data_IF_065535149224
#
_entry.id   IF_065535149224
#
_cell.length_a   1.000
_cell.length_b   1.000
_cell.length_c   1.000
_cell.angle_alpha   90.00
_cell.angle_beta   90.00
_cell.angle_gamma   90.00
#
_symmetry.space_group_name_H-M   'P 1'
#
loop_
_entity.id
_entity.type
_entity.pdbx_description
1 polymer ?
2 branched ?
3 non-polymer ?
4 water ?
#
# COMPACT_ATOMS: atom_id res chain seq x y z
N UNK A 4 1.35 -12.71 -18.00
CA UNK A 4 0.82 -11.81 -16.98
C UNK A 4 1.66 -11.92 -15.71
N UNK A 5 1.62 -10.87 -14.92
CA UNK A 5 2.45 -10.70 -13.73
C UNK A 5 2.43 -11.79 -12.69
N UNK A 6 1.24 -12.12 -12.17
CA UNK A 6 1.18 -13.17 -11.15
C UNK A 6 1.49 -14.53 -11.71
N UNK A 7 1.14 -14.82 -12.98
CA UNK A 7 1.50 -16.14 -13.51
C UNK A 7 3.02 -16.26 -13.63
N UNK A 8 3.68 -15.17 -14.02
CA UNK A 8 5.12 -15.18 -14.15
C UNK A 8 5.88 -15.22 -12.85
N UNK A 9 5.49 -14.37 -11.89
CA UNK A 9 6.25 -14.27 -10.64
C UNK A 9 5.73 -15.14 -9.52
N UNK A 10 4.44 -15.42 -9.55
CA UNK A 10 3.81 -16.31 -8.59
C UNK A 10 3.97 -15.91 -7.14
N UNK A 11 4.36 -16.89 -6.34
CA UNK A 11 4.48 -16.71 -4.89
C UNK A 11 5.60 -15.77 -4.50
N UNK A 12 5.24 -14.69 -3.80
CA UNK A 12 6.26 -13.75 -3.34
C UNK A 12 6.73 -14.13 -1.95
N UNK A 13 7.96 -13.77 -1.62
CA UNK A 13 8.50 -14.02 -0.29
C UNK A 13 9.62 -13.01 -0.03
N UNK A 14 10.12 -13.00 1.20
CA UNK A 14 11.22 -12.12 1.56
C UNK A 14 12.49 -12.96 1.71
N UNK A 15 13.53 -12.58 0.99
CA UNK A 15 14.81 -13.28 1.05
C UNK A 15 15.91 -12.27 1.32
N UNK A 16 16.54 -12.36 2.49
CA UNK A 16 17.62 -11.46 2.88
C UNK A 16 17.17 -10.01 2.79
N UNK A 17 15.97 -9.69 3.27
CA UNK A 17 15.43 -8.35 3.27
C UNK A 17 14.90 -7.86 1.95
N UNK A 18 14.84 -8.74 0.93
CA UNK A 18 14.40 -8.30 -0.38
C UNK A 18 13.16 -9.07 -0.85
N UNK A 19 12.29 -8.33 -1.55
CA UNK A 19 11.10 -8.98 -2.12
C UNK A 19 11.50 -9.80 -3.35
N UNK A 20 11.22 -11.09 -3.34
CA UNK A 20 11.57 -11.96 -4.46
C UNK A 20 10.36 -12.79 -4.92
N UNK A 21 10.45 -13.29 -6.16
CA UNK A 21 9.40 -14.16 -6.70
C UNK A 21 9.66 -15.62 -6.33
N UNK A 22 8.87 -16.54 -6.87
CA UNK A 22 8.97 -17.96 -6.53
C UNK A 22 10.23 -18.63 -7.05
N UNK A 23 10.96 -17.98 -7.96
CA UNK A 23 12.24 -18.51 -8.43
C UNK A 23 13.40 -17.83 -7.72
N UNK A 24 13.08 -17.02 -6.70
CA UNK A 24 14.10 -16.33 -5.91
C UNK A 24 14.68 -15.09 -6.56
N UNK A 25 14.06 -14.57 -7.60
CA UNK A 25 14.57 -13.39 -8.29
C UNK A 25 13.94 -12.12 -7.71
N UNK A 26 14.71 -11.04 -7.63
CA UNK A 26 14.12 -9.81 -7.11
C UNK A 26 13.02 -9.30 -8.05
N UNK A 27 11.94 -8.81 -7.45
CA UNK A 27 10.83 -8.25 -8.19
C UNK A 27 10.47 -6.89 -7.57
N UNK A 28 9.90 -6.02 -8.38
CA UNK A 28 9.51 -4.69 -7.92
C UNK A 28 8.08 -4.41 -8.39
N UNK A 29 7.21 -4.12 -7.43
CA UNK A 29 5.82 -3.85 -7.72
C UNK A 29 5.57 -2.35 -7.76
N UNK A 30 4.81 -1.89 -8.74
CA UNK A 30 4.49 -0.47 -8.85
C UNK A 30 3.00 -0.35 -9.19
N UNK A 31 2.27 0.45 -8.42
CA UNK A 31 0.84 0.54 -8.73
C UNK A 31 0.20 1.73 -8.03
N UNK A 32 -1.12 1.63 -7.92
CA UNK A 32 -1.92 2.67 -7.32
C UNK A 32 -2.68 2.19 -6.10
N UNK A 33 -2.90 3.13 -5.19
CA UNK A 33 -3.77 2.89 -4.06
C UNK A 33 -5.10 3.62 -4.36
N UNK A 34 -6.20 3.02 -3.94
CA UNK A 34 -7.49 3.71 -3.98
C UNK A 34 -7.40 4.81 -2.92
N UNK A 35 -8.39 5.69 -2.93
CA UNK A 35 -8.52 6.66 -1.82
C UNK A 35 -9.41 5.89 -0.84
N UNK A 36 -10.04 6.50 0.14
CA UNK A 36 -10.89 5.73 1.06
C UNK A 36 -12.05 5.09 0.30
N UNK A 37 -12.25 3.79 0.54
CA UNK A 37 -13.32 3.07 -0.15
C UNK A 37 -14.71 3.53 0.24
N UNK A 38 -14.89 4.16 1.38
CA UNK A 38 -16.18 4.70 1.80
C UNK A 38 -16.53 6.01 1.08
N UNK A 39 -15.57 6.63 0.41
CA UNK A 39 -15.76 7.89 -0.26
C UNK A 39 -15.66 7.80 -1.77
N UNK A 40 -14.65 7.06 -2.27
CA UNK A 40 -14.38 6.98 -3.69
C UNK A 40 -14.27 5.56 -4.22
N UNK A 41 -15.15 4.70 -3.72
CA UNK A 41 -15.19 3.30 -4.12
C UNK A 41 -15.60 3.07 -5.56
N UNK A 42 -16.22 4.04 -6.22
CA UNK A 42 -16.62 3.90 -7.61
C UNK A 42 -15.43 3.75 -8.55
N UNK A 43 -14.22 4.15 -8.17
CA UNK A 43 -13.05 4.01 -9.00
C UNK A 43 -12.36 2.67 -8.83
N UNK A 44 -12.89 1.81 -7.97
CA UNK A 44 -12.31 0.50 -7.71
C UNK A 44 -13.24 -0.57 -8.27
N UNK A 45 -12.88 -1.04 -9.46
CA UNK A 45 -13.71 -2.06 -10.12
C UNK A 45 -12.85 -2.76 -11.15
N UNK A 46 -13.33 -3.90 -11.66
CA UNK A 46 -12.56 -4.65 -12.64
C UNK A 46 -12.13 -3.80 -13.82
N UNK A 47 -13.05 -3.02 -14.41
CA UNK A 47 -12.68 -2.24 -15.59
C UNK A 47 -11.63 -1.18 -15.33
N UNK A 48 -11.72 -0.44 -14.22
CA UNK A 48 -10.72 0.59 -13.95
C UNK A 48 -9.37 -0.06 -13.62
N UNK A 49 -9.42 -1.20 -12.91
CA UNK A 49 -8.18 -1.91 -12.61
C UNK A 49 -7.56 -2.49 -13.87
N UNK A 50 -8.38 -2.96 -14.81
CA UNK A 50 -7.88 -3.51 -16.07
C UNK A 50 -7.23 -2.39 -16.89
N UNK A 51 -7.86 -1.21 -16.88
CA UNK A 51 -7.29 -0.06 -17.59
C UNK A 51 -5.95 0.34 -16.98
N UNK A 52 -5.86 0.34 -15.63
CA UNK A 52 -4.59 0.66 -15.01
C UNK A 52 -3.52 -0.37 -15.42
N UNK A 53 -3.91 -1.65 -15.41
CA UNK A 53 -2.94 -2.68 -15.77
C UNK A 53 -2.46 -2.50 -17.20
N UNK A 54 -3.41 -2.33 -18.13
CA UNK A 54 -3.07 -2.29 -19.55
C UNK A 54 -2.49 -0.99 -20.06
N UNK A 55 -2.97 0.14 -19.56
CA UNK A 55 -2.54 1.44 -20.04
C UNK A 55 -1.44 2.06 -19.19
N UNK A 56 -1.49 1.85 -17.87
CA UNK A 56 -0.43 2.40 -17.01
C UNK A 56 0.66 1.37 -16.76
N UNK A 57 0.36 0.09 -16.87
CA UNK A 57 1.35 -0.94 -16.57
C UNK A 57 1.37 -1.35 -15.10
N UNK A 58 0.34 -1.05 -14.30
CA UNK A 58 0.42 -1.43 -12.89
C UNK A 58 0.51 -2.94 -12.70
N UNK A 59 1.19 -3.36 -11.64
CA UNK A 59 1.25 -4.77 -11.29
C UNK A 59 0.80 -5.01 -9.85
N UNK A 60 0.27 -3.96 -9.20
CA UNK A 60 -0.27 -4.10 -7.85
C UNK A 60 -1.34 -3.04 -7.65
N UNK A 61 -2.40 -3.36 -6.91
CA UNK A 61 -3.44 -2.39 -6.60
C UNK A 61 -3.70 -2.44 -5.11
N UNK A 62 -3.78 -1.28 -4.46
CA UNK A 62 -4.01 -1.26 -3.01
C UNK A 62 -5.41 -0.76 -2.68
N UNK A 63 -6.15 -1.56 -1.94
CA UNK A 63 -7.53 -1.22 -1.54
C UNK A 63 -7.47 -0.61 -0.15
N UNK A 64 -7.66 0.71 -0.08
CA UNK A 64 -7.54 1.43 1.18
C UNK A 64 -8.84 1.44 1.97
N UNK A 65 -9.01 0.43 2.82
CA UNK A 65 -10.24 0.33 3.61
C UNK A 65 -10.10 1.07 4.92
N UNK A 66 -10.46 2.37 4.93
CA UNK A 66 -10.42 3.09 6.19
C UNK A 66 -11.25 2.32 7.24
N UNK A 67 -10.76 2.33 8.46
CA UNK A 67 -11.47 1.70 9.57
C UNK A 67 -12.42 2.71 10.22
N UNK A 68 -11.88 3.91 10.50
CA UNK A 68 -12.71 4.98 11.07
C UNK A 68 -13.12 5.94 9.96
N UNK A 69 -13.54 7.15 10.30
CA UNK A 69 -13.94 8.16 9.33
C UNK A 69 -15.02 7.70 8.35
N UNK A 70 -16.01 6.94 8.82
CA UNK A 70 -17.08 6.44 7.98
C UNK A 70 -16.72 5.12 7.30
N UNK A 71 -15.57 4.55 7.64
CA UNK A 71 -15.09 3.30 7.06
C UNK A 71 -15.66 2.07 7.75
N UNK A 72 -14.90 0.99 7.73
CA UNK A 72 -15.33 -0.33 8.19
C UNK A 72 -15.98 -0.40 9.56
N UNK A 73 -15.45 0.30 10.56
CA UNK A 73 -16.06 0.24 11.89
C UNK A 73 -17.46 0.86 11.88
N UNK A 74 -17.64 1.95 11.14
CA UNK A 74 -18.93 2.64 11.05
C UNK A 74 -19.90 1.91 10.15
N UNK A 75 -19.40 1.29 9.08
CA UNK A 75 -20.25 0.56 8.15
C UNK A 75 -19.39 -0.53 7.51
N UNK A 76 -19.55 -1.77 7.97
CA UNK A 76 -18.75 -2.89 7.51
C UNK A 76 -18.99 -3.31 6.08
N UNK A 77 -19.96 -2.72 5.39
CA UNK A 77 -20.26 -2.96 4.00
C UNK A 77 -19.07 -2.72 3.10
N UNK A 78 -18.13 -1.83 3.45
CA UNK A 78 -16.91 -1.59 2.70
C UNK A 78 -15.99 -2.80 2.57
N UNK A 79 -16.12 -3.80 3.44
CA UNK A 79 -15.34 -5.03 3.33
C UNK A 79 -15.70 -5.74 2.03
N UNK A 80 -16.96 -5.61 1.58
CA UNK A 80 -17.34 -6.24 0.31
C UNK A 80 -16.64 -5.57 -0.88
N UNK A 81 -16.34 -4.28 -0.77
CA UNK A 81 -15.62 -3.58 -1.84
C UNK A 81 -14.17 -4.09 -1.87
N UNK A 82 -13.60 -4.35 -0.69
CA UNK A 82 -12.26 -4.96 -0.66
C UNK A 82 -12.31 -6.30 -1.37
N UNK A 83 -13.32 -7.12 -1.10
CA UNK A 83 -13.45 -8.41 -1.78
C UNK A 83 -13.53 -8.23 -3.29
N UNK A 84 -14.31 -7.25 -3.74
CA UNK A 84 -14.40 -6.96 -5.18
C UNK A 84 -13.02 -6.65 -5.77
N UNK A 85 -12.25 -5.80 -5.08
CA UNK A 85 -10.90 -5.46 -5.53
C UNK A 85 -9.98 -6.67 -5.58
N UNK A 86 -10.03 -7.51 -4.56
CA UNK A 86 -9.19 -8.71 -4.51
C UNK A 86 -9.54 -9.64 -5.67
N UNK A 87 -10.84 -9.86 -5.90
CA UNK A 87 -11.28 -10.76 -6.98
C UNK A 87 -10.94 -10.22 -8.34
N UNK A 88 -11.02 -8.90 -8.51
CA UNK A 88 -10.61 -8.27 -9.77
C UNK A 88 -9.11 -8.46 -9.98
N UNK A 89 -8.29 -8.30 -8.93
CA UNK A 89 -6.85 -8.50 -9.05
C UNK A 89 -6.53 -9.93 -9.45
N UNK A 90 -7.27 -10.88 -8.89
CA UNK A 90 -7.09 -12.31 -9.21
C UNK A 90 -7.45 -12.53 -10.68
N UNK A 91 -8.57 -11.94 -11.12
CA UNK A 91 -8.98 -12.09 -12.52
C UNK A 91 -8.03 -11.41 -13.49
N UNK A 92 -7.38 -10.32 -13.09
CA UNK A 92 -6.43 -9.58 -13.92
C UNK A 92 -4.99 -10.04 -13.76
N UNK A 93 -4.78 -11.00 -12.86
CA UNK A 93 -3.44 -11.54 -12.62
C UNK A 93 -2.45 -10.49 -12.17
N UNK A 94 -2.87 -9.66 -11.20
CA UNK A 94 -1.98 -8.68 -10.60
C UNK A 94 -2.03 -8.84 -9.08
N UNK A 95 -1.05 -8.25 -8.38
CA UNK A 95 -1.04 -8.34 -6.92
C UNK A 95 -2.01 -7.35 -6.31
N UNK A 96 -2.43 -7.63 -5.07
CA UNK A 96 -3.40 -6.75 -4.42
C UNK A 96 -3.10 -6.62 -2.94
N UNK A 97 -3.14 -5.37 -2.46
CA UNK A 97 -2.87 -5.13 -1.04
C UNK A 97 -4.20 -4.85 -0.34
N UNK A 98 -4.47 -5.59 0.72
CA UNK A 98 -5.65 -5.43 1.56
C UNK A 98 -5.21 -4.53 2.70
N UNK A 99 -5.62 -3.26 2.67
CA UNK A 99 -5.12 -2.31 3.69
C UNK A 99 -6.14 -1.94 4.75
N UNK A 100 -5.87 -2.35 5.97
CA UNK A 100 -6.66 -2.01 7.16
C UNK A 100 -6.18 -0.59 7.48
N UNK A 101 -6.92 0.40 6.96
CA UNK A 101 -6.42 1.76 6.90
C UNK A 101 -6.72 2.63 8.11
N UNK A 102 -5.95 2.37 9.17
CA UNK A 102 -6.07 3.18 10.37
C UNK A 102 -5.45 4.56 10.09
N UNK A 103 -5.96 5.57 10.78
CA UNK A 103 -5.44 6.93 10.62
C UNK A 103 -5.83 7.75 11.84
N UNK A 104 -7.07 8.24 11.91
CA UNK A 104 -7.53 8.98 13.09
C UNK A 104 -7.55 8.08 14.33
N UNK A 105 -7.83 6.80 14.15
CA UNK A 105 -7.75 5.75 15.14
C UNK A 105 -6.26 5.37 15.10
N UNK A 106 -5.44 6.21 15.70
CA UNK A 106 -4.01 6.26 15.56
C UNK A 106 -3.21 5.12 16.17
N UNK A 107 -3.79 4.43 17.11
CA UNK A 107 -3.17 3.25 17.71
C UNK A 107 -3.87 2.06 17.09
N UNK A 108 -3.15 1.13 16.46
CA UNK A 108 -3.76 -0.04 15.87
C UNK A 108 -4.47 -0.92 16.88
N UNK A 109 -4.12 -0.81 18.16
CA UNK A 109 -4.80 -1.59 19.19
C UNK A 109 -6.24 -1.16 19.41
N UNK A 110 -6.64 0.05 19.02
CA UNK A 110 -8.01 0.50 19.26
C UNK A 110 -9.02 -0.50 18.71
N UNK A 111 -8.86 -0.90 17.45
CA UNK A 111 -9.77 -1.85 16.82
C UNK A 111 -9.11 -3.18 16.51
N UNK A 112 -8.24 -3.63 17.41
CA UNK A 112 -7.54 -4.90 17.22
C UNK A 112 -8.45 -6.10 17.14
N UNK A 113 -9.53 -6.19 17.93
CA UNK A 113 -10.40 -7.36 17.84
C UNK A 113 -11.09 -7.40 16.49
N UNK A 114 -11.54 -6.23 16.03
CA UNK A 114 -12.16 -6.16 14.70
C UNK A 114 -11.16 -6.50 13.61
N UNK A 115 -9.91 -6.08 13.72
CA UNK A 115 -8.85 -6.36 12.78
C UNK A 115 -8.58 -7.86 12.68
N UNK A 116 -8.54 -8.53 13.83
CA UNK A 116 -8.32 -9.97 13.87
C UNK A 116 -9.45 -10.70 13.16
N UNK A 117 -10.69 -10.30 13.42
CA UNK A 117 -11.83 -10.95 12.75
C UNK A 117 -11.80 -10.68 11.24
N UNK A 118 -11.51 -9.45 10.85
CA UNK A 118 -11.41 -9.09 9.45
C UNK A 118 -10.32 -9.85 8.72
N UNK A 119 -9.11 -9.89 9.30
CA UNK A 119 -8.01 -10.62 8.67
C UNK A 119 -8.22 -12.12 8.70
N UNK A 120 -8.93 -12.65 9.71
CA UNK A 120 -9.25 -14.08 9.69
C UNK A 120 -10.12 -14.38 8.46
N UNK A 121 -11.17 -13.57 8.27
CA UNK A 121 -12.06 -13.78 7.13
C UNK A 121 -11.35 -13.63 5.78
N UNK A 122 -10.58 -12.56 5.64
CA UNK A 122 -9.87 -12.32 4.38
C UNK A 122 -8.85 -13.41 4.08
N UNK A 123 -8.09 -13.87 5.08
CA UNK A 123 -7.10 -14.91 4.83
C UNK A 123 -7.76 -16.26 4.61
N UNK A 124 -8.91 -16.51 5.23
CA UNK A 124 -9.60 -17.78 4.97
C UNK A 124 -10.11 -17.81 3.53
N UNK A 125 -10.65 -16.69 3.07
CA UNK A 125 -11.19 -16.62 1.73
C UNK A 125 -10.14 -16.65 0.63
N UNK A 126 -9.10 -15.83 0.78
CA UNK A 126 -8.12 -15.64 -0.28
C UNK A 126 -6.71 -16.09 0.02
N UNK A 127 -6.51 -16.83 1.12
CA UNK A 127 -5.19 -17.25 1.52
C UNK A 127 -4.51 -18.23 0.58
N UNK A 128 -5.27 -18.91 -0.30
CA UNK A 128 -4.64 -19.81 -1.24
C UNK A 128 -4.49 -19.18 -2.63
N UNK A 129 -4.33 -17.86 -2.68
CA UNK A 129 -3.96 -17.17 -3.91
C UNK A 129 -2.66 -16.44 -3.63
N UNK A 130 -1.71 -16.40 -4.57
CA UNK A 130 -0.46 -15.71 -4.39
C UNK A 130 -0.55 -14.20 -4.59
N UNK A 131 -1.71 -13.71 -5.03
CA UNK A 131 -1.88 -12.29 -5.30
C UNK A 131 -1.96 -11.41 -4.06
N UNK A 132 -2.39 -12.01 -2.96
CA UNK A 132 -2.69 -11.25 -1.75
C UNK A 132 -1.50 -10.83 -0.92
N UNK A 133 -1.53 -9.55 -0.54
CA UNK A 133 -0.56 -8.95 0.37
C UNK A 133 -1.39 -8.29 1.49
N UNK A 134 -1.15 -8.57 2.76
CA UNK A 134 -1.95 -7.96 3.82
C UNK A 134 -1.23 -6.76 4.43
N UNK A 135 -1.96 -5.66 4.61
CA UNK A 135 -1.34 -4.47 5.24
C UNK A 135 -2.18 -4.23 6.50
N UNK A 136 -1.66 -4.65 7.66
CA UNK A 136 -2.47 -4.70 8.87
C UNK A 136 -2.67 -3.40 9.65
N UNK A 137 -1.99 -2.33 9.32
CA UNK A 137 -2.18 -1.06 10.04
C UNK A 137 -1.52 0.07 9.25
N UNK A 138 -2.29 0.66 8.35
CA UNK A 138 -1.77 1.71 7.48
C UNK A 138 -0.76 2.65 8.12
N UNK A 139 -1.22 3.50 9.03
CA UNK A 139 -0.40 4.54 9.62
C UNK A 139 -0.58 4.78 11.10
N UNK A 140 0.09 3.96 11.91
CA UNK A 140 0.15 4.21 13.35
C UNK A 140 0.68 5.63 13.52
N UNK A 141 0.15 6.40 14.48
CA UNK A 141 0.69 7.75 14.64
C UNK A 141 0.42 8.26 16.05
N UNK A 142 1.15 9.31 16.41
CA UNK A 142 1.07 9.88 17.75
C UNK A 142 2.32 9.52 18.55
N UNK A 143 2.74 10.43 19.45
CA UNK A 143 3.93 10.17 20.25
C UNK A 143 3.79 9.00 21.23
N UNK A 144 2.59 8.67 21.63
CA UNK A 144 2.28 7.59 22.54
C UNK A 144 2.05 6.26 21.84
N UNK A 145 2.27 6.21 20.53
CA UNK A 145 2.09 4.95 19.79
C UNK A 145 3.49 4.54 19.30
N UNK A 146 4.16 3.69 20.08
CA UNK A 146 5.52 3.31 19.71
C UNK A 146 5.58 1.90 19.09
N UNK A 147 6.70 1.66 18.42
CA UNK A 147 6.92 0.36 17.79
C UNK A 147 6.95 -0.72 18.87
N UNK A 148 7.82 -0.54 19.87
CA UNK A 148 7.96 -1.59 20.88
C UNK A 148 6.76 -1.82 21.76
N UNK A 149 6.02 -0.79 22.16
CA UNK A 149 4.92 -0.96 23.09
C UNK A 149 3.55 -1.15 22.46
N UNK A 150 3.31 -0.59 21.27
CA UNK A 150 2.00 -0.68 20.67
C UNK A 150 1.96 -1.39 19.31
N UNK A 151 2.84 -1.02 18.39
CA UNK A 151 2.76 -1.57 17.03
C UNK A 151 3.23 -3.01 16.92
N UNK A 152 4.40 -3.31 17.47
CA UNK A 152 4.89 -4.69 17.39
C UNK A 152 3.98 -5.68 18.09
N UNK A 153 3.52 -5.43 19.30
CA UNK A 153 2.58 -6.30 19.99
C UNK A 153 1.28 -6.44 19.21
N UNK A 154 0.79 -5.37 18.58
CA UNK A 154 -0.41 -5.49 17.75
C UNK A 154 -0.16 -6.48 16.62
N UNK A 155 1.00 -6.31 15.96
CA UNK A 155 1.35 -7.22 14.87
C UNK A 155 1.49 -8.65 15.37
N UNK A 156 1.99 -8.83 16.59
CA UNK A 156 2.16 -10.17 17.17
C UNK A 156 0.86 -10.81 17.60
N UNK A 157 -0.26 -10.10 17.55
CA UNK A 157 -1.59 -10.64 17.76
C UNK A 157 -2.30 -10.86 16.43
N UNK A 158 -2.09 -9.98 15.44
CA UNK A 158 -2.81 -10.13 14.16
C UNK A 158 -2.14 -11.11 13.20
N UNK A 159 -0.81 -11.14 13.18
CA UNK A 159 -0.10 -12.05 12.28
C UNK A 159 -0.43 -13.49 12.55
N UNK A 160 -0.47 -13.96 13.78
CA UNK A 160 -0.87 -15.34 14.07
C UNK A 160 -2.22 -15.70 13.49
N UNK A 161 -3.19 -14.78 13.47
CA UNK A 161 -4.51 -15.04 12.89
C UNK A 161 -4.40 -15.30 11.40
N UNK A 162 -3.65 -14.44 10.71
CA UNK A 162 -3.45 -14.64 9.26
C UNK A 162 -2.69 -15.92 8.98
N UNK A 163 -1.62 -16.19 9.74
CA UNK A 163 -0.75 -17.35 9.53
C UNK A 163 -1.43 -18.69 9.77
N UNK A 164 -2.54 -18.68 10.50
CA UNK A 164 -3.32 -19.89 10.72
C UNK A 164 -4.04 -20.29 9.44
N UNK A 165 -4.27 -19.34 8.54
CA UNK A 165 -4.94 -19.61 7.29
C UNK A 165 -4.04 -19.52 6.07
N UNK A 166 -3.03 -18.68 6.13
CA UNK A 166 -2.14 -18.37 5.01
C UNK A 166 -0.73 -18.30 5.57
N UNK A 167 0.04 -19.36 5.37
CA UNK A 167 1.35 -19.45 6.00
C UNK A 167 2.42 -18.49 5.56
N UNK A 168 2.32 -17.92 4.35
CA UNK A 168 3.47 -17.12 3.92
C UNK A 168 3.22 -16.05 2.90
N UNK A 169 1.97 -15.66 2.62
CA UNK A 169 1.84 -14.46 1.75
C UNK A 169 2.43 -13.28 2.52
N UNK A 170 2.84 -12.23 1.81
CA UNK A 170 3.48 -11.06 2.42
C UNK A 170 2.54 -10.28 3.32
N UNK A 171 3.08 -9.83 4.46
CA UNK A 171 2.35 -8.98 5.39
C UNK A 171 3.14 -7.68 5.56
N UNK A 172 2.49 -6.54 5.31
CA UNK A 172 3.13 -5.23 5.48
C UNK A 172 2.65 -4.69 6.83
N UNK A 173 3.58 -4.25 7.67
CA UNK A 173 3.26 -3.73 8.99
C UNK A 173 3.64 -2.25 9.09
N UNK A 174 2.68 -1.43 9.45
CA UNK A 174 2.91 0.00 9.58
C UNK A 174 3.95 0.29 10.66
N UNK A 175 4.57 1.47 10.53
CA UNK A 175 5.58 1.91 11.50
C UNK A 175 5.14 3.21 12.16
N UNK A 176 5.90 3.64 13.18
CA UNK A 176 5.55 4.84 13.91
C UNK A 176 5.59 6.12 13.10
N UNK A 177 4.96 7.16 13.67
CA UNK A 177 4.96 8.50 13.07
C UNK A 177 4.48 8.46 11.62
N UNK A 178 3.25 7.93 11.46
CA UNK A 178 2.59 7.79 10.18
C UNK A 178 3.42 6.97 9.20
N UNK A 179 3.90 5.81 9.67
CA UNK A 179 4.73 4.93 8.86
C UNK A 179 5.95 5.58 8.25
N UNK A 180 6.68 6.35 9.08
CA UNK A 180 7.94 6.95 8.66
C UNK A 180 9.07 6.37 9.49
N UNK A 181 8.80 5.91 10.71
CA UNK A 181 9.84 5.43 11.61
C UNK A 181 10.27 4.00 11.40
N UNK A 182 10.88 3.75 10.24
CA UNK A 182 11.39 2.42 9.91
C UNK A 182 12.67 2.14 10.67
N UNK A 183 13.40 3.15 11.13
CA UNK A 183 14.62 2.93 11.90
C UNK A 183 14.33 2.09 13.15
N UNK A 184 13.32 2.46 13.93
CA UNK A 184 12.99 1.75 15.16
C UNK A 184 12.52 0.33 14.86
N UNK A 185 11.66 0.20 13.82
CA UNK A 185 11.20 -1.14 13.48
C UNK A 185 12.35 -2.03 13.04
N UNK A 186 13.30 -1.47 12.28
CA UNK A 186 14.42 -2.26 11.78
C UNK A 186 15.33 -2.73 12.90
N UNK A 187 15.40 -1.99 14.00
CA UNK A 187 16.20 -2.40 15.14
C UNK A 187 15.48 -3.37 16.06
N UNK A 188 14.21 -3.69 15.81
CA UNK A 188 13.46 -4.59 16.68
C UNK A 188 12.42 -5.33 15.82
N UNK A 189 12.95 -6.09 14.88
CA UNK A 189 12.12 -6.75 13.87
C UNK A 189 11.25 -7.87 14.40
N UNK A 190 10.18 -8.13 13.64
CA UNK A 190 9.25 -9.22 13.93
C UNK A 190 9.87 -10.54 13.49
N UNK A 191 9.43 -11.65 14.07
CA UNK A 191 9.97 -12.96 13.74
C UNK A 191 9.50 -13.50 12.40
N UNK A 192 8.28 -13.15 11.96
CA UNK A 192 7.79 -13.73 10.70
C UNK A 192 8.75 -13.45 9.56
N UNK A 193 9.11 -14.45 8.78
CA UNK A 193 10.07 -14.30 7.70
C UNK A 193 9.53 -13.59 6.47
N UNK A 194 8.22 -13.41 6.37
CA UNK A 194 7.63 -12.79 5.19
C UNK A 194 6.91 -11.51 5.55
N UNK A 195 7.58 -10.71 6.37
CA UNK A 195 7.02 -9.41 6.78
C UNK A 195 7.83 -8.29 6.15
N UNK A 196 7.13 -7.22 5.82
CA UNK A 196 7.74 -6.00 5.31
C UNK A 196 7.24 -4.84 6.19
N UNK A 197 8.04 -3.79 6.29
CA UNK A 197 7.70 -2.62 7.10
C UNK A 197 7.32 -1.47 6.17
N UNK A 198 6.20 -0.81 6.45
CA UNK A 198 5.75 0.27 5.58
C UNK A 198 6.56 1.54 5.77
N UNK A 199 6.79 2.23 4.66
CA UNK A 199 7.46 3.53 4.69
C UNK A 199 6.65 4.42 3.75
N UNK A 200 6.19 5.56 4.24
CA UNK A 200 5.34 6.47 3.47
C UNK A 200 6.01 7.84 3.34
N UNK A 201 5.90 8.47 2.17
CA UNK A 201 6.51 9.80 2.00
C UNK A 201 5.65 10.66 1.10
N UNK A 202 5.82 11.97 1.20
CA UNK A 202 5.14 12.95 0.36
C UNK A 202 6.22 13.85 -0.22
N UNK A 203 6.18 14.10 -1.55
CA UNK A 203 7.22 14.88 -2.21
C UNK A 203 7.33 16.33 -1.77
N UNK A 204 6.29 16.86 -1.13
CA UNK A 204 6.31 18.22 -0.61
C UNK A 204 7.31 18.38 0.54
N UNK A 205 7.67 17.30 1.20
CA UNK A 205 8.66 17.32 2.27
C UNK A 205 10.05 17.06 1.70
N UNK A 206 11.03 17.90 2.06
CA UNK A 206 12.41 17.66 1.58
C UNK A 206 12.84 16.32 2.14
N UNK A 207 13.24 15.37 1.28
CA UNK A 207 13.43 14.03 1.78
C UNK A 207 14.79 13.42 1.90
N UNK A 208 15.85 14.21 1.94
CA UNK A 208 17.20 13.61 1.99
C UNK A 208 17.45 12.77 3.22
N UNK A 209 17.03 13.22 4.39
CA UNK A 209 17.26 12.41 5.60
C UNK A 209 16.33 11.21 5.64
N UNK A 210 15.11 11.36 5.14
CA UNK A 210 14.20 10.20 5.09
C UNK A 210 14.76 9.11 4.20
N UNK A 211 15.39 9.46 3.08
CA UNK A 211 16.05 8.46 2.23
C UNK A 211 17.17 7.78 2.99
N UNK A 212 17.96 8.55 3.76
CA UNK A 212 19.03 7.94 4.55
C UNK A 212 18.47 7.01 5.63
N UNK A 213 17.29 7.33 6.17
CA UNK A 213 16.66 6.49 7.17
C UNK A 213 16.16 5.17 6.56
N UNK A 214 15.66 5.25 5.33
CA UNK A 214 15.24 4.01 4.65
C UNK A 214 16.48 3.14 4.41
N UNK A 215 17.58 3.76 3.99
CA UNK A 215 18.82 3.02 3.78
C UNK A 215 19.28 2.34 5.07
N UNK A 216 19.17 3.03 6.20
CA UNK A 216 19.52 2.45 7.49
C UNK A 216 18.70 1.19 7.72
N UNK A 217 17.38 1.29 7.58
CA UNK A 217 16.50 0.13 7.79
C UNK A 217 16.85 -1.02 6.86
N UNK A 218 17.09 -0.71 5.59
CA UNK A 218 17.48 -1.75 4.62
C UNK A 218 18.78 -2.42 5.04
N UNK A 219 19.73 -1.67 5.59
CA UNK A 219 20.99 -2.19 6.08
C UNK A 219 20.86 -3.13 7.26
N UNK A 220 19.74 -3.12 7.98
CA UNK A 220 19.49 -4.03 9.08
C UNK A 220 18.78 -5.29 8.58
N UNK A 221 18.55 -5.37 7.27
CA UNK A 221 17.90 -6.54 6.69
C UNK A 221 16.37 -6.46 6.77
N UNK A 222 15.84 -5.29 7.06
CA UNK A 222 14.38 -5.13 7.11
C UNK A 222 13.87 -4.86 5.69
N UNK A 223 12.84 -5.58 5.27
CA UNK A 223 12.25 -5.35 3.95
C UNK A 223 11.27 -4.18 4.07
N UNK A 224 11.30 -3.29 3.09
CA UNK A 224 10.45 -2.10 3.15
C UNK A 224 9.52 -2.04 1.95
N UNK A 225 8.26 -1.71 2.20
CA UNK A 225 7.31 -1.55 1.08
C UNK A 225 6.80 -0.10 1.18
N UNK A 226 6.91 0.67 0.10
CA UNK A 226 6.41 2.06 0.15
C UNK A 226 4.92 1.99 -0.21
N UNK A 227 4.08 1.61 0.77
CA UNK A 227 2.68 1.32 0.44
C UNK A 227 1.80 2.54 0.26
N UNK A 228 2.37 3.72 0.49
CA UNK A 228 1.65 4.97 0.24
C UNK A 228 2.68 6.07 -0.01
N UNK A 229 2.59 6.79 -1.11
CA UNK A 229 3.45 7.96 -1.31
C UNK A 229 2.67 8.91 -2.22
N UNK A 230 2.95 10.20 -2.11
CA UNK A 230 2.23 11.12 -3.01
C UNK A 230 3.18 12.18 -3.54
N UNK A 231 2.74 12.82 -4.62
CA UNK A 231 3.50 13.88 -5.25
C UNK A 231 3.25 15.22 -4.56
N UNK A 232 2.28 15.26 -3.67
CA UNK A 232 1.89 16.47 -2.96
C UNK A 232 2.57 16.67 -1.62
N UNK A 233 1.98 17.55 -0.82
CA UNK A 233 2.44 17.74 0.56
C UNK A 233 1.83 16.61 1.39
N UNK A 234 2.19 16.44 2.64
CA UNK A 234 1.75 15.40 3.54
C UNK A 234 0.26 15.32 3.78
N UNK A 235 -0.47 16.41 3.55
CA UNK A 235 -1.92 16.45 3.71
C UNK A 235 -2.64 15.81 2.54
N UNK A 236 -1.93 15.53 1.44
CA UNK A 236 -2.55 14.97 0.25
C UNK A 236 -2.91 16.10 -0.73
N UNK A 237 -2.58 17.33 -0.35
CA UNK A 237 -2.89 18.50 -1.18
C UNK A 237 -1.73 19.47 -1.10
N UNK A 238 -1.92 20.75 -1.41
CA UNK A 238 -0.87 21.72 -1.26
C UNK A 238 0.17 21.83 -2.36
N UNK A 239 -0.10 21.36 -3.56
CA UNK A 239 0.83 21.49 -4.67
C UNK A 239 1.37 20.14 -5.14
N UNK A 240 1.95 20.14 -6.32
CA UNK A 240 2.56 18.94 -6.90
C UNK A 240 4.05 19.22 -6.98
N UNK A 241 4.88 18.37 -6.37
CA UNK A 241 6.32 18.61 -6.29
C UNK A 241 7.09 17.56 -7.07
N UNK A 242 7.11 17.74 -8.40
CA UNK A 242 7.71 16.72 -9.27
C UNK A 242 9.20 16.57 -9.20
N UNK A 243 9.98 17.61 -8.87
CA UNK A 243 11.43 17.41 -8.77
C UNK A 243 11.74 16.42 -7.64
N UNK A 244 11.20 16.69 -6.45
CA UNK A 244 11.44 15.78 -5.32
C UNK A 244 10.79 14.43 -5.56
N UNK A 245 9.63 14.40 -6.21
CA UNK A 245 9.02 13.10 -6.53
C UNK A 245 9.93 12.25 -7.40
N UNK A 246 10.56 12.85 -8.40
CA UNK A 246 11.48 12.12 -9.29
C UNK A 246 12.72 11.64 -8.54
N UNK A 247 13.23 12.43 -7.58
CA UNK A 247 14.36 11.96 -6.78
C UNK A 247 13.95 10.69 -6.04
N UNK A 248 12.75 10.71 -5.44
CA UNK A 248 12.26 9.51 -4.74
C UNK A 248 12.04 8.34 -5.68
N UNK A 249 11.49 8.58 -6.86
CA UNK A 249 11.31 7.50 -7.85
C UNK A 249 12.64 6.84 -8.17
N UNK A 250 13.67 7.66 -8.43
CA UNK A 250 14.99 7.15 -8.74
C UNK A 250 15.58 6.38 -7.56
N UNK A 251 15.42 6.90 -6.35
CA UNK A 251 15.87 6.23 -5.14
C UNK A 251 15.20 4.87 -5.00
N UNK A 252 13.90 4.79 -5.19
CA UNK A 252 13.18 3.52 -5.08
C UNK A 252 13.65 2.53 -6.14
N UNK A 253 13.95 2.97 -7.37
CA UNK A 253 14.48 2.02 -8.36
C UNK A 253 15.87 1.54 -7.97
N UNK A 254 16.73 2.42 -7.46
CA UNK A 254 18.07 2.03 -7.04
C UNK A 254 18.06 0.98 -5.94
N UNK A 255 17.11 1.11 -5.01
CA UNK A 255 16.94 0.20 -3.90
C UNK A 255 15.93 -0.91 -4.17
N UNK A 256 15.37 -0.98 -5.36
CA UNK A 256 14.36 -1.92 -5.79
C UNK A 256 13.15 -1.97 -4.85
N UNK A 257 12.72 -0.77 -4.44
CA UNK A 257 11.57 -0.69 -3.55
C UNK A 257 10.25 -0.70 -4.32
N UNK A 258 9.34 -1.54 -3.81
CA UNK A 258 7.98 -1.62 -4.37
C UNK A 258 7.16 -0.45 -3.84
N UNK A 259 6.15 -0.04 -4.61
CA UNK A 259 5.37 1.12 -4.16
C UNK A 259 3.97 1.22 -4.72
N UNK A 260 3.15 1.99 -4.01
CA UNK A 260 1.78 2.27 -4.41
C UNK A 260 1.53 3.78 -4.23
N UNK A 261 1.12 4.44 -5.29
CA UNK A 261 0.89 5.88 -5.23
C UNK A 261 -0.51 6.21 -4.70
N UNK A 262 -0.57 7.30 -3.93
CA UNK A 262 -1.82 7.82 -3.38
C UNK A 262 -2.22 9.06 -4.16
N UNK A 263 -3.37 9.10 -4.80
CA UNK A 263 -4.35 8.03 -4.85
C UNK A 263 -5.25 8.13 -6.10
N UNK A 264 -5.96 7.03 -6.36
CA UNK A 264 -6.86 6.97 -7.51
C UNK A 264 -8.24 7.55 -7.21
N UNK A 265 -8.38 8.85 -7.43
CA UNK A 265 -9.64 9.54 -7.21
C UNK A 265 -9.65 10.82 -8.03
N UNK A 266 -10.84 11.43 -8.16
CA UNK A 266 -10.98 12.69 -8.87
C UNK A 266 -11.15 13.85 -7.89
N UNK A 267 -10.99 13.58 -6.61
CA UNK A 267 -11.09 14.61 -5.58
C UNK A 267 -10.21 15.79 -5.96
N UNK A 268 -10.65 17.00 -5.64
CA UNK A 268 -9.88 18.20 -5.94
C UNK A 268 -8.78 18.45 -4.91
N UNK A 269 -7.75 17.61 -4.95
CA UNK A 269 -6.57 17.72 -4.10
C UNK A 269 -5.38 17.31 -4.96
N UNK A 270 -4.23 17.89 -4.71
CA UNK A 270 -3.05 17.69 -5.53
C UNK A 270 -2.62 16.25 -5.74
N UNK A 271 -2.75 15.40 -4.73
CA UNK A 271 -2.33 14.01 -4.87
C UNK A 271 -3.29 13.17 -5.69
N UNK A 272 -4.52 13.64 -5.92
CA UNK A 272 -5.47 12.83 -6.70
C UNK A 272 -4.96 12.64 -8.12
N UNK A 273 -5.05 11.41 -8.64
CA UNK A 273 -4.57 11.12 -9.98
C UNK A 273 -5.50 11.52 -11.11
N UNK A 274 -6.78 11.72 -10.83
CA UNK A 274 -7.75 12.00 -11.88
C UNK A 274 -8.38 13.39 -11.74
N UNK A 275 -8.94 13.87 -12.86
CA UNK A 275 -9.66 15.14 -12.85
C UNK A 275 -11.14 14.82 -12.68
N UNK A 276 -11.96 15.73 -12.17
CA UNK A 276 -13.37 15.50 -11.98
C UNK A 276 -14.24 14.68 -12.87
N UNK A 277 -14.30 14.75 -14.19
CA UNK A 277 -15.21 13.91 -14.96
C UNK A 277 -14.52 12.67 -15.51
N UNK A 278 -13.49 12.19 -14.81
CA UNK A 278 -12.78 10.99 -15.24
C UNK A 278 -13.77 9.83 -15.07
N UNK A 279 -13.83 8.97 -16.06
CA UNK A 279 -14.76 7.83 -15.99
C UNK A 279 -14.33 6.89 -14.89
N UNK A 280 -15.25 6.48 -14.00
CA UNK A 280 -14.92 5.56 -12.94
C UNK A 280 -14.54 4.17 -13.44
N UNK A 281 -14.83 3.83 -14.70
CA UNK A 281 -14.45 2.53 -15.25
C UNK A 281 -13.23 2.59 -16.17
N UNK A 282 -12.44 3.65 -16.13
CA UNK A 282 -11.24 3.75 -16.92
C UNK A 282 -11.37 4.37 -18.31
N UNK A 283 -10.34 4.16 -19.13
CA UNK A 283 -10.29 4.67 -20.50
C UNK A 283 -9.93 6.15 -20.56
N UNK A 284 -9.32 6.67 -19.51
CA UNK A 284 -8.99 8.08 -19.40
C UNK A 284 -8.13 8.65 -20.51
N UNK A 285 -8.58 9.83 -20.96
CA UNK A 285 -7.84 10.61 -21.94
C UNK A 285 -6.81 11.42 -21.16
N UNK A 286 -5.95 12.12 -21.89
CA UNK A 286 -4.92 12.97 -21.29
C UNK A 286 -5.52 14.02 -20.38
N UNK A 287 -6.64 14.62 -20.76
CA UNK A 287 -7.35 15.64 -20.02
C UNK A 287 -8.03 15.16 -18.75
N UNK A 288 -8.23 13.86 -18.61
CA UNK A 288 -8.88 13.28 -17.44
C UNK A 288 -7.84 12.94 -16.37
N UNK A 289 -6.56 13.04 -16.70
CA UNK A 289 -5.51 12.80 -15.70
C UNK A 289 -5.05 14.14 -15.14
N UNK A 290 -4.84 14.18 -13.82
CA UNK A 290 -4.32 15.41 -13.19
C UNK A 290 -2.83 15.46 -13.44
N UNK A 291 -2.17 16.54 -13.03
CA UNK A 291 -0.72 16.64 -13.13
C UNK A 291 -0.04 15.51 -12.38
N UNK A 292 -0.52 15.17 -11.19
CA UNK A 292 0.03 14.04 -10.44
C UNK A 292 -0.19 12.72 -11.17
N UNK A 293 -1.41 12.47 -11.64
CA UNK A 293 -1.71 11.21 -12.32
C UNK A 293 -0.94 11.04 -13.61
N UNK A 294 -0.73 12.14 -14.32
CA UNK A 294 0.04 12.11 -15.56
C UNK A 294 1.46 11.66 -15.29
N UNK A 295 2.07 12.22 -14.25
CA UNK A 295 3.41 11.88 -13.84
C UNK A 295 3.51 10.41 -13.38
N UNK A 296 2.60 9.99 -12.50
CA UNK A 296 2.63 8.61 -12.01
C UNK A 296 2.47 7.62 -13.15
N UNK A 297 1.54 7.89 -14.08
CA UNK A 297 1.35 7.01 -15.23
C UNK A 297 2.63 6.88 -16.04
N UNK A 298 3.31 8.00 -16.27
CA UNK A 298 4.57 8.00 -16.99
C UNK A 298 5.62 7.16 -16.26
N UNK A 299 5.70 7.31 -14.93
CA UNK A 299 6.67 6.52 -14.18
C UNK A 299 6.42 5.03 -14.33
N UNK A 300 5.16 4.60 -14.24
CA UNK A 300 4.90 3.15 -14.35
C UNK A 300 5.09 2.66 -15.78
N UNK A 301 4.68 3.44 -16.78
CA UNK A 301 4.86 3.01 -18.17
C UNK A 301 6.34 2.91 -18.53
N UNK A 302 7.15 3.82 -18.03
CA UNK A 302 8.60 3.85 -18.23
C UNK A 302 9.27 2.59 -17.66
N UNK A 303 8.74 2.09 -16.56
CA UNK A 303 9.29 0.90 -15.92
C UNK A 303 8.92 -0.34 -16.74
X LIG B 1 -1.52 8.84 3.91
X LIG B 1 -2.79 8.43 4.61
X LIG B 1 -3.94 8.84 3.72
X LIG B 1 -3.85 10.37 3.49
X LIG B 1 -2.57 10.67 2.76
X LIG B 1 -2.36 12.17 2.54
X LIG B 1 -5.11 8.54 4.46
X LIG B 1 -4.92 10.66 2.58
X LIG B 1 -1.46 10.19 3.52
X LIG B 1 -2.40 12.81 3.80
X LIG B 1 -2.72 7.05 4.74
X LIG B 2 -6.52 12.16 1.70
X LIG B 2 -7.45 13.34 2.09
X LIG B 2 -8.24 12.89 3.32
X LIG B 2 -7.26 12.57 4.46
X LIG B 2 -7.92 12.17 5.77
X LIG B 2 -5.63 11.85 2.89
X LIG B 2 -5.64 12.51 0.63
X LIG B 2 -8.31 13.60 0.99
X LIG B 2 -9.11 13.93 3.71
X LIG B 2 -6.43 11.50 4.02
X LIG B 2 -8.71 11.00 5.56
X LIG B 3 -11.12 14.71 4.68
X LIG B 3 -12.61 14.37 4.88
X LIG B 3 -13.25 14.09 3.50
X LIG B 3 -12.44 12.96 2.83
X LIG B 3 -12.94 12.59 1.44
X LIG B 3 -10.45 13.56 3.96
X LIG B 3 -10.44 14.84 5.92
X LIG B 3 -13.16 15.56 5.46
X LIG B 3 -14.56 13.63 3.75
X LIG B 3 -11.09 13.38 2.72
X LIG B 3 -12.97 13.75 0.62
X LIG C 1 7.52 -20.40 -2.14
X LIG C 1 7.95 -20.02 -3.46
X LIG C 1 7.69 -19.19 -1.21
X LIG C 1 9.09 -18.83 -1.18
X LIG C 1 7.18 -19.55 0.19
X LIG C 1 7.30 -18.42 1.09
X LIG D 1 5.49 -1.98 -13.93
X LIG D 1 5.03 -2.42 -15.22
X LIG D 1 6.73 -2.74 -13.49
X LIG D 1 7.84 -2.35 -14.33
X LIG D 1 7.02 -2.48 -12.01
X LIG D 1 8.35 -2.87 -11.65
X LIG E 1 6.96 -7.36 -12.53
X LIG E 1 6.16 -6.73 -13.55
X LIG E 1 8.44 -7.00 -12.65
X LIG E 1 8.57 -5.62 -13.04
X LIG E 1 9.14 -7.26 -11.31
X LIG E 1 10.37 -6.51 -11.18
X LIG F 1 13.24 -3.70 -0.30
X LIG F 1 12.91 -4.46 0.88
X LIG F 1 12.55 -4.26 -1.55
X LIG F 1 13.17 -5.54 -1.84
X LIG F 1 11.05 -4.44 -1.39
X LIG F 1 10.20 -3.29 -1.59
X LIG G 1 10.33 2.94 19.62
X LIG G 1 9.25 3.51 18.85
X LIG G 1 9.79 1.80 20.49
X LIG G 1 10.60 0.63 20.21
X LIG G 1 9.94 2.17 21.98
X LIG G 1 8.85 1.63 22.75
X LIG H 1 -21.39 -2.48 -7.27
X LIG H 1 -21.59 -3.37 -6.17
X LIG H 1 -20.17 -1.61 -6.95
X LIG H 1 -19.98 -0.67 -8.01
X LIG H 1 -20.43 -0.90 -5.61
X LIG H 1 -19.24 -0.23 -5.15
X LIG I 1 12.13 -11.42 17.48
X LIG I 1 13.54 -11.39 17.81
X LIG I 1 11.34 -11.21 18.77
X LIG I 1 11.78 -9.99 19.42
X LIG I 1 9.84 -11.13 18.43
X LIG I 1 9.12 -10.58 19.57
X LIG J 1 1.97 23.23 -7.36
X LIG J 1 2.20 22.07 -8.15
X LIG J 1 3.26 23.92 -6.93
X LIG J 1 3.24 25.27 -7.43
X LIG J 1 4.51 23.20 -7.42
X LIG J 1 5.49 23.06 -6.36
#
# INVERSE_FOLDING_TARGET
>A
DNDSVVEEHGQLSISNGELVNERGEQVQLKGMSSHGLQWYGQFVNYESMKWLRDDWGINVFRAAMYTSSGGYIDDPSVKEKVKEAVEAAIDLDIYVIIDWHILSDNDPNIYKEEAKDFFDEMSELYGDYPNVIYEIANEPNGSDVTWGNQIKPYAEEVIPIIRNNDPNNIIIVGTGTWSQDVHHAADNQLADPNVMYAFHFYAGTHGQNLRDQVDYALDQGAAIFVSEWGTSAATGDGGVFLDEAQVWIDFMDERNLSWANWSLTHKDESSAALMPGANPTGGWTEAELSPSGTFVREKIRES
>B hetero
1 G2F C1 C2 C3 C4 C5 C6 O3 O4 O5 O6 F2
2 BGC C2 C3 C4 C5 C6 C1 O2 O3 O4 O5 O6
3 BGC C2 C3 C4 C5 C6 C1 O2 O3 O4 O5 O6
>C hetero
1 GOL C1 O1 C2 O2 C3 O3
>D hetero
1 GOL C1 O1 C2 O2 C3 O3
>E hetero
1 GOL C1 O1 C2 O2 C3 O3
>F hetero
1 GOL C1 O1 C2 O2 C3 O3
>G hetero
1 GOL C1 O1 C2 O2 C3 O3
>H hetero
1 GOL C1 O1 C2 O2 C3 O3
>I hetero
1 GOL C1 O1 C2 O2 C3 O3
>J hetero
1 GOL C1 O1 C2 O2 C3 O3
#
